data_IF_836418174307
#
_entry.id   IF_836418174307
#
_cell.length_a   1.000
_cell.length_b   1.000
_cell.length_c   1.000
_cell.angle_alpha   90.00
_cell.angle_beta   90.00
_cell.angle_gamma   90.00
#
_symmetry.space_group_name_H-M   'P 1'
#
loop_
_entity.id
_entity.type
_entity.pdbx_description
1 polymer ?
#
# COMPACT_ATOMS: atom_id res chain seq x y z
N UNK A 1 17.71 -38.47 -7.25
CA UNK A 1 16.09 -37.48 -7.42
C UNK A 1 16.75 -36.10 -7.79
N UNK A 2 16.84 -35.62 -9.24
CA UNK A 2 17.41 -33.70 -9.38
C UNK A 2 16.16 -33.28 -9.17
N UNK A 3 16.21 -32.58 -8.35
CA UNK A 3 15.05 -31.53 -7.94
C UNK A 3 15.30 -30.41 -8.60
N UNK A 4 15.09 -30.55 -9.84
CA UNK A 4 15.36 -29.25 -10.81
C UNK A 4 13.66 -28.28 -10.49
N UNK A 5 13.05 -28.52 -9.45
CA UNK A 5 12.21 -27.44 -8.34
C UNK A 5 12.72 -27.30 -7.20
N UNK A 6 12.88 -26.15 -6.79
CA UNK A 6 13.10 -25.85 -5.33
C UNK A 6 11.91 -25.86 -4.73
N UNK A 7 11.22 -26.70 -4.17
CA UNK A 7 9.66 -26.10 -3.00
C UNK A 7 9.81 -24.96 -2.64
N UNK A 8 10.77 -25.09 -1.10
CA UNK A 8 11.42 -24.09 -0.37
C UNK A 8 11.88 -22.94 -0.79
N UNK A 9 12.23 -22.60 -2.03
CA UNK A 9 12.78 -21.63 -2.67
C UNK A 9 11.46 -20.93 -2.81
N UNK A 10 10.52 -21.54 -3.50
CA UNK A 10 9.40 -21.20 -4.09
C UNK A 10 8.19 -20.74 -3.12
N UNK A 11 8.19 -21.66 -1.97
CA UNK A 11 7.65 -21.23 -0.78
C UNK A 11 7.36 -20.00 -0.37
N UNK A 12 8.97 -19.45 0.09
CA UNK A 12 9.32 -18.56 0.22
C UNK A 12 8.85 -17.23 -0.58
N UNK A 13 9.54 -17.13 -2.02
CA UNK A 13 9.05 -16.11 -2.69
C UNK A 13 7.19 -16.16 -2.55
N UNK A 14 6.31 -17.02 -3.09
CA UNK A 14 5.16 -16.84 -3.12
C UNK A 14 4.67 -16.29 -1.81
N UNK A 15 5.22 -16.19 -0.39
CA UNK A 15 4.72 -16.03 0.66
C UNK A 15 5.49 -14.63 0.94
N UNK A 16 6.31 -13.72 0.55
CA UNK A 16 7.16 -13.08 0.60
C UNK A 16 6.41 -11.95 0.13
N UNK A 17 5.74 -12.51 -1.44
CA UNK A 17 5.01 -12.14 -2.76
C UNK A 17 3.68 -11.33 -2.40
N UNK A 18 3.07 -12.44 -1.64
CA UNK A 18 1.52 -12.31 -1.29
C UNK A 18 1.86 -11.66 0.02
N UNK A 19 3.11 -11.52 1.10
CA UNK A 19 2.52 -10.60 2.50
C UNK A 19 2.91 -9.14 1.42
N UNK A 20 3.94 -8.64 0.83
CA UNK A 20 4.60 -7.78 0.07
C UNK A 20 3.12 -7.11 -0.24
N UNK A 21 2.59 -7.80 -1.26
CA UNK A 21 1.81 -7.58 -2.42
C UNK A 21 0.52 -7.27 -1.82
N UNK A 22 0.14 -7.76 -1.34
CA UNK A 22 -1.10 -7.52 -0.46
C UNK A 22 -1.45 -6.84 0.57
N UNK A 23 0.08 -5.69 1.46
CA UNK A 23 -0.08 -5.55 2.26
C UNK A 23 -0.59 -4.27 1.87
N UNK A 24 -0.50 -3.44 0.94
CA UNK A 24 -0.97 -2.08 1.00
C UNK A 24 -2.73 -2.25 0.61
N UNK A 25 -3.55 -3.35 -0.16
CA UNK A 25 -5.07 -3.93 -0.28
C UNK A 25 -5.85 -3.85 0.86
N UNK A 26 -4.46 -4.54 1.96
CA UNK A 26 -4.98 -5.03 3.11
C UNK A 26 -5.51 -3.72 4.57
N UNK A 27 -4.20 -2.74 4.05
CA UNK A 27 -4.22 -1.87 4.73
C UNK A 27 -5.33 -0.64 4.25
N UNK A 28 -5.28 -0.37 3.04
CA UNK A 28 -7.06 0.28 2.43
C UNK A 28 -8.00 -0.56 3.06
N UNK A 29 -8.29 -2.02 2.95
CA UNK A 29 -9.13 -2.77 3.60
C UNK A 29 -9.35 -2.49 5.57
N UNK A 30 -7.89 -2.32 5.86
CA UNK A 30 -8.48 -1.72 7.38
C UNK A 30 -8.99 -0.61 7.49
N UNK A 31 -8.55 0.45 6.59
CA UNK A 31 -8.92 2.36 6.51
C UNK A 31 -10.29 2.13 6.36
N UNK A 32 -11.00 1.14 5.22
CA UNK A 32 -12.54 0.86 5.33
C UNK A 32 -13.35 0.87 6.49
N UNK A 33 -12.59 -0.32 6.51
CA UNK A 33 -13.32 -0.88 8.44
C UNK A 33 -13.19 0.22 9.22
N UNK A 34 -12.02 0.94 9.44
CA UNK A 34 -12.16 1.90 11.06
C UNK A 34 -13.11 3.15 10.17
N UNK A 35 -13.20 3.49 9.42
CA UNK A 35 -13.87 4.66 8.65
C UNK A 35 -15.41 4.30 9.15
N UNK A 36 -15.89 2.95 8.79
CA UNK A 36 -17.49 2.47 8.74
C UNK A 36 -17.51 2.67 10.12
N UNK A 37 -17.01 2.01 11.26
CA UNK A 37 -16.83 1.95 12.81
C UNK A 37 -16.73 3.60 13.24
N UNK A 38 -16.07 4.28 12.47
CA UNK A 38 -16.01 5.61 13.08
C UNK A 38 -17.23 6.71 12.77
N UNK A 39 -17.52 6.51 11.43
CA UNK A 39 -19.02 6.72 11.05
C UNK A 39 -20.53 6.17 11.92
N UNK A 40 -20.34 5.01 12.76
CA UNK A 40 -21.08 4.70 13.57
C UNK A 40 -22.28 3.90 12.67
N UNK A 41 -21.73 3.13 11.59
CA UNK A 41 -22.28 2.47 10.58
C UNK A 41 -22.34 1.18 10.76
N UNK A 42 -23.05 0.38 11.76
CA UNK A 42 -23.34 -0.92 12.29
C UNK A 42 -23.87 -1.95 11.99
N UNK A 43 -24.23 -2.26 10.77
CA UNK A 43 -25.43 -2.83 10.46
C UNK A 43 -26.56 -1.87 10.01
N UNK A 44 -27.64 -1.63 10.23
CA UNK A 44 -28.87 -1.22 10.11
C UNK A 44 -28.94 -0.25 11.35
N UNK A 45 -27.95 -0.16 11.92
CA UNK A 45 -27.93 0.44 13.88
C UNK A 45 -27.26 1.83 13.36
N UNK A 46 -27.82 3.14 13.66
CA UNK A 46 -26.57 4.35 13.51
C UNK A 46 -25.98 4.76 15.47
N UNK A 47 -24.62 3.90 15.39
CA UNK A 47 -23.83 4.05 16.64
C UNK A 47 -23.69 5.61 16.72
N UNK A 48 -23.67 6.18 17.87
CA UNK A 48 -23.04 7.28 17.72
C UNK A 48 -21.20 7.55 17.46
N UNK A 49 -21.25 8.34 16.64
CA UNK A 49 -19.82 8.52 15.72
C UNK A 49 -19.02 8.63 16.89
N UNK A 50 -17.31 8.11 16.28
CA UNK A 50 -16.76 8.21 16.83
C UNK A 50 -15.22 9.01 15.95
N UNK A 51 -14.95 10.11 16.24
CA UNK A 51 -14.10 11.09 15.66
C UNK A 51 -13.01 10.93 15.34
N UNK A 52 -12.46 10.00 16.31
CA UNK A 52 -10.46 9.47 16.48
C UNK A 52 -10.78 7.91 15.67
N UNK A 53 -11.36 7.53 15.78
CA UNK A 53 -11.44 6.15 14.36
C UNK A 53 -11.68 6.94 12.82
N UNK A 54 -12.24 7.72 12.58
CA UNK A 54 -12.64 8.55 11.16
C UNK A 54 -10.99 8.83 11.12
N UNK A 55 -10.58 9.74 12.18
CA UNK A 55 -9.42 10.23 11.77
C UNK A 55 -8.35 9.22 11.19
N UNK A 56 -8.24 8.47 11.97
CA UNK A 56 -7.12 7.02 11.83
C UNK A 56 -7.37 6.38 10.69
N UNK A 57 -8.30 6.53 9.75
CA UNK A 57 -8.85 5.97 8.56
C UNK A 57 -8.35 6.64 8.35
N UNK A 58 -8.54 8.01 8.55
CA UNK A 58 -7.95 8.84 6.77
C UNK A 58 -6.57 8.70 7.06
N UNK A 59 -5.72 8.59 8.22
CA UNK A 59 -4.08 8.69 8.21
C UNK A 59 -3.92 7.51 7.82
N UNK A 60 -4.60 6.30 7.78
CA UNK A 60 -4.26 5.15 7.07
C UNK A 60 -4.57 5.23 5.76
N UNK A 61 -5.60 6.22 4.90
CA UNK A 61 -5.76 6.47 3.55
C UNK A 61 -4.39 7.29 3.09
N UNK A 62 -3.85 8.68 4.29
CA UNK A 62 -2.84 9.19 3.31
C UNK A 62 -1.55 8.55 3.56
N UNK A 63 -1.13 7.23 4.16
CA UNK A 63 0.04 6.33 4.36
C UNK A 63 -0.30 5.58 2.86
N UNK A 64 -1.37 4.97 3.18
CA UNK A 64 -1.78 3.97 1.59
C UNK A 64 -1.50 4.95 0.59
N UNK A 65 -1.87 6.08 0.10
CA UNK A 65 -1.75 7.13 -1.19
C UNK A 65 -0.37 7.32 -1.26
N UNK A 66 0.07 8.01 0.33
CA UNK A 66 2.06 7.86 0.13
C UNK A 66 2.79 6.85 -0.15
N UNK A 67 2.17 5.79 -0.09
CA UNK A 67 3.07 4.24 -0.61
C UNK A 67 2.81 4.57 -1.91
N UNK A 68 1.51 4.69 -2.45
CA UNK A 68 1.50 4.01 -4.03
C UNK A 68 2.18 5.81 -4.58
N UNK A 69 2.18 6.87 -3.95
CA UNK A 69 2.60 8.00 -4.95
C UNK A 69 4.42 7.53 -5.04
N UNK A 70 4.97 7.27 -4.04
CA UNK A 70 6.73 6.85 -3.62
C UNK A 70 6.72 5.94 -4.27
N UNK A 71 6.09 4.67 -4.64
CA UNK A 71 6.40 3.08 -5.43
C UNK A 71 6.52 4.05 -7.02
N UNK A 72 5.38 4.63 -7.60
CA UNK A 72 5.38 5.06 -8.43
C UNK A 72 6.47 5.79 -9.33
N UNK A 73 6.15 7.13 -8.12
CA UNK A 73 7.49 8.21 -8.65
C UNK A 73 8.91 7.24 -8.77
N UNK A 74 9.46 6.44 -8.08
CA UNK A 74 10.45 5.57 -7.44
C UNK A 74 10.32 4.62 -9.21
N UNK A 75 9.67 3.97 -9.78
CA UNK A 75 9.57 3.25 -10.91
C UNK A 75 9.55 4.30 -12.12
N UNK A 76 9.37 5.51 -12.14
CA UNK A 76 9.35 6.58 -13.11
C UNK A 76 10.10 7.55 -13.18
N UNK A 77 11.23 7.12 -12.12
CA UNK A 77 12.33 8.39 -11.69
C UNK A 77 12.76 8.24 -12.47
N UNK A 78 13.45 7.70 -13.76
CA UNK A 78 14.31 8.16 -14.99
C UNK A 78 13.39 8.54 -16.08
N UNK A 79 11.82 8.08 -16.29
CA UNK A 79 11.39 8.70 -17.49
C UNK A 79 11.17 10.11 -17.04
N UNK A 80 10.73 10.55 -16.16
CA UNK A 80 10.62 11.98 -15.37
C UNK A 80 11.94 12.60 -15.72
N UNK A 81 12.74 12.35 -15.19
CA UNK A 81 14.49 13.22 -15.04
C UNK A 81 14.23 13.20 -17.23
N UNK A 82 14.27 12.13 -17.79
CA UNK A 82 14.56 12.36 -19.10
C UNK A 82 13.51 13.46 -19.82
N UNK A 83 12.36 13.11 -19.49
CA UNK A 83 11.02 14.42 -20.27
C UNK A 83 11.28 15.37 -20.02
N UNK A 84 11.44 15.74 -18.53
CA UNK A 84 11.01 16.90 -17.86
C UNK A 84 12.12 17.72 -16.98
N UNK A 85 13.62 17.00 -17.23
CA UNK A 85 14.50 17.55 -16.65
C UNK A 85 15.02 17.71 -14.90
N UNK A 86 13.95 17.03 -14.54
CA UNK A 86 13.49 17.04 -12.88
C UNK A 86 13.92 15.16 -12.33
N UNK A 87 15.43 15.79 -11.62
CA UNK A 87 15.76 14.52 -11.26
C UNK A 87 15.46 14.20 -10.08
N UNK A 88 14.67 13.37 -10.27
CA UNK A 88 13.42 13.11 -8.16
C UNK A 88 14.27 12.26 -7.55
N UNK A 89 14.35 11.86 -6.68
CA UNK A 89 14.77 10.36 -5.88
C UNK A 89 16.00 9.76 -6.21
N UNK A 90 17.07 10.69 -6.80
CA UNK A 90 18.23 9.93 -6.51
C UNK A 90 18.60 9.59 -8.34
N UNK A 91 17.65 10.10 -9.42
CA UNK A 91 18.06 9.43 -10.85
C UNK A 91 19.79 10.41 -11.09
N UNK A 92 20.36 9.48 -11.42
CA UNK A 92 21.37 10.09 -11.80
C UNK A 92 21.47 10.72 -13.06
N UNK A 93 21.93 11.99 -13.46
CA UNK A 93 22.11 12.41 -14.46
C UNK A 93 23.54 11.89 -15.46
N UNK A 94 23.28 11.24 -16.71
CA UNK A 94 24.32 11.40 -17.29
C UNK A 94 24.60 12.15 -18.60
#
# INVERSE_FOLDING_TARGET
MTTWFNYAATLKILVFGLLVGAALPALFALGVRLGAAGAGINGDAVTRKRPALTALSWAIFALVLGAVVLGVLFIARDFIAYHTGWFILGARST
#
